data_IF_238223030724
#
_entry.id   IF_238223030724
#
_cell.length_a   1.000
_cell.length_b   1.000
_cell.length_c   1.000
_cell.angle_alpha   90.00
_cell.angle_beta   90.00
_cell.angle_gamma   90.00
#
_symmetry.space_group_name_H-M   'P 1'
#
loop_
_entity.id
_entity.type
_entity.pdbx_description
1 polymer ?
#
# COMPACT_ATOMS: atom_id res chain seq x y z
N UNK A 1 -20.91 28.15 -18.98
CA UNK A 1 -20.83 26.98 -18.53
C UNK A 1 -19.43 26.89 -17.02
N UNK A 2 -20.32 26.30 -15.89
CA UNK A 2 -20.22 27.13 -14.49
C UNK A 2 -18.40 26.44 -14.35
N UNK A 3 -17.91 27.46 -13.67
CA UNK A 3 -16.62 27.20 -13.41
C UNK A 3 -15.97 26.26 -12.25
N UNK A 4 -16.08 25.32 -12.00
CA UNK A 4 -15.63 24.42 -11.08
C UNK A 4 -14.71 24.86 -9.96
N UNK A 5 -15.11 25.22 -8.63
CA UNK A 5 -14.71 26.17 -7.78
C UNK A 5 -13.65 24.77 -6.90
N UNK A 6 -12.40 24.98 -7.13
CA UNK A 6 -11.71 23.88 -6.28
C UNK A 6 -12.38 23.73 -4.56
N UNK A 7 -12.12 23.19 -4.46
CA UNK A 7 -12.65 23.00 -2.97
C UNK A 7 -11.67 23.36 -1.95
N UNK A 8 -11.39 24.20 -1.37
CA UNK A 8 -10.33 24.63 -0.20
C UNK A 8 -9.60 23.56 0.92
N UNK A 9 -10.77 22.57 0.49
CA UNK A 9 -10.62 21.40 1.59
C UNK A 9 -10.75 20.16 0.84
N UNK A 10 -9.80 19.74 0.06
CA UNK A 10 -10.05 18.81 -1.10
C UNK A 10 -10.99 17.53 -0.48
N UNK A 11 -12.00 17.29 0.12
CA UNK A 11 -12.70 16.45 0.89
C UNK A 11 -14.15 15.96 -0.50
N UNK A 12 -13.58 14.96 -1.02
CA UNK A 12 -14.94 14.23 -1.90
C UNK A 12 -16.24 13.99 -0.77
N UNK A 13 -17.09 14.23 -0.65
CA UNK A 13 -18.27 13.74 -0.34
C UNK A 13 -18.94 12.37 -0.77
N UNK A 14 -18.58 12.59 -2.33
CA UNK A 14 -19.58 11.63 -2.76
C UNK A 14 -18.32 9.92 -3.23
N UNK A 15 -16.91 10.48 -3.66
CA UNK A 15 -15.96 9.28 -3.72
C UNK A 15 -15.39 9.26 -2.66
N UNK A 16 -15.89 8.54 -1.61
CA UNK A 16 -15.15 8.21 -0.14
C UNK A 16 -13.87 7.44 -0.17
N UNK A 17 -14.19 6.92 -1.45
CA UNK A 17 -12.23 5.66 -1.59
C UNK A 17 -12.04 5.78 -2.85
N UNK A 18 -11.14 6.70 -3.21
CA UNK A 18 -10.67 7.28 -4.51
C UNK A 18 -9.95 5.93 -4.92
N UNK A 19 -9.49 5.43 -3.76
CA UNK A 19 -7.78 4.23 -3.93
C UNK A 19 -8.46 3.13 -4.13
N UNK A 20 -10.16 2.69 -3.77
CA UNK A 20 -10.30 1.41 -3.63
C UNK A 20 -9.66 0.23 -2.64
N UNK A 21 -9.66 1.20 -1.59
CA UNK A 21 -8.51 0.33 -0.27
C UNK A 21 -9.51 -0.36 0.63
N UNK A 22 -10.98 0.04 0.46
CA UNK A 22 -11.71 -1.42 0.98
C UNK A 22 -12.79 -2.14 0.22
N UNK A 23 -12.43 -2.38 -0.91
CA UNK A 23 -13.09 -2.73 -1.88
C UNK A 23 -13.42 -4.50 -1.74
N UNK A 24 -12.94 -5.02 -0.75
CA UNK A 24 -12.84 -6.67 -0.20
C UNK A 24 -14.42 -6.07 0.72
N UNK A 25 -14.53 -5.14 1.05
CA UNK A 25 -15.95 -5.08 2.19
C UNK A 25 -17.01 -4.53 1.53
N UNK A 26 -16.82 -4.26 0.17
CA UNK A 26 -17.83 -4.33 -0.72
C UNK A 26 -18.91 -5.83 -0.40
N UNK A 27 -19.75 -6.12 -0.09
CA UNK A 27 -20.41 -7.54 -0.17
C UNK A 27 -21.84 -6.65 0.00
N UNK A 28 -22.21 -7.29 -1.11
CA UNK A 28 -23.82 -7.71 -1.66
C UNK A 28 -24.49 -8.53 -0.89
N UNK A 29 -25.58 -8.22 -0.64
CA UNK A 29 -26.87 -9.32 -0.75
C UNK A 29 -26.41 -10.80 -1.26
N UNK A 30 -26.02 -10.47 -3.02
CA UNK A 30 -26.46 -11.60 -3.33
C UNK A 30 -24.90 -12.71 -3.35
N UNK A 31 -23.63 -11.59 -2.73
CA UNK A 31 -22.84 -12.67 -2.61
C UNK A 31 -22.65 -13.66 -1.67
N UNK A 32 -23.84 -13.22 -0.30
CA UNK A 32 -24.01 -14.17 1.24
C UNK A 32 -24.81 -14.84 0.48
N UNK A 33 -26.01 -14.54 0.02
CA UNK A 33 -27.05 -16.08 -0.65
C UNK A 33 -27.38 -16.26 -1.23
N UNK A 34 -27.04 -15.87 -2.58
CA UNK A 34 -27.37 -16.50 -4.06
C UNK A 34 -27.97 -17.78 -4.08
N UNK A 35 -29.09 -17.54 -4.29
CA UNK A 35 -29.84 -18.76 -4.58
C UNK A 35 -30.05 -19.36 -6.54
N UNK A 36 -29.47 -20.53 -6.06
CA UNK A 36 -29.73 -20.71 -7.74
C UNK A 36 -30.83 -21.59 -8.30
N UNK A 37 -30.70 -21.29 -9.66
CA UNK A 37 -32.23 -21.42 -10.45
C UNK A 37 -32.81 -22.47 -10.20
N UNK A 38 -32.54 -23.55 -9.47
CA UNK A 38 -33.59 -25.07 -9.37
C UNK A 38 -34.17 -24.32 -7.69
N UNK A 39 -33.65 -23.65 -7.12
CA UNK A 39 -34.35 -23.96 -5.86
C UNK A 39 -33.90 -22.01 -5.27
N UNK A 40 -35.20 -21.73 -5.71
CA UNK A 40 -35.67 -19.96 -5.50
C UNK A 40 -36.73 -19.82 -4.75
N UNK A 41 -36.44 -18.93 -3.03
CA UNK A 41 -38.03 -18.42 -2.57
C UNK A 41 -38.35 -17.65 -2.98
N UNK A 42 -39.77 -17.89 -2.72
CA UNK A 42 -40.57 -16.87 -3.17
C UNK A 42 -40.41 -15.62 -3.44
N UNK A 43 -40.36 -14.74 -4.33
CA UNK A 43 -40.06 -13.27 -4.71
C UNK A 43 -40.52 -12.35 -3.21
N UNK A 44 -41.71 -12.13 -3.04
CA UNK A 44 -41.90 -11.49 -2.27
C UNK A 44 -40.85 -11.66 -0.80
N UNK A 45 -40.67 -12.74 0.15
CA UNK A 45 -39.64 -13.12 1.08
C UNK A 45 -38.02 -12.80 0.35
N UNK A 46 -37.48 -13.04 -1.04
CA UNK A 46 -36.70 -12.46 -1.53
C UNK A 46 -36.78 -10.92 -1.42
N UNK A 47 -37.45 -10.33 -2.02
CA UNK A 47 -37.83 -9.03 -1.73
C UNK A 47 -37.26 -8.79 -0.25
N UNK A 48 -38.18 -8.79 0.34
CA UNK A 48 -38.10 -8.14 1.99
C UNK A 48 -36.47 -8.87 2.62
N UNK A 49 -36.03 -10.16 2.58
CA UNK A 49 -34.70 -10.14 2.54
C UNK A 49 -33.66 -9.16 1.88
N UNK A 50 -34.07 -8.89 0.98
CA UNK A 50 -32.65 -7.78 0.39
C UNK A 50 -33.08 -6.44 1.37
N UNK A 51 -33.99 -6.18 1.05
CA UNK A 51 -34.83 -4.86 2.01
C UNK A 51 -33.97 -4.67 3.66
N UNK A 52 -34.16 -5.54 4.56
CA UNK A 52 -33.88 -6.22 5.66
C UNK A 52 -32.65 -6.38 5.67
N UNK A 53 -31.73 -7.32 4.90
CA UNK A 53 -30.19 -6.68 4.80
C UNK A 53 -29.59 -5.65 4.69
N UNK A 54 -29.88 -4.67 3.36
CA UNK A 54 -29.50 -3.22 3.27
C UNK A 54 -29.90 -2.65 4.18
N UNK A 55 -31.31 -2.33 4.67
CA UNK A 55 -31.20 -1.60 5.96
C UNK A 55 -30.65 -2.02 7.16
N UNK A 56 -30.85 -3.40 7.69
CA UNK A 56 -29.67 -3.65 9.10
C UNK A 56 -28.05 -3.54 8.66
N UNK A 57 -27.79 -3.45 7.48
CA UNK A 57 -25.78 -3.33 7.38
C UNK A 57 -25.88 -1.98 7.14
N UNK A 58 -26.85 -1.06 7.13
CA UNK A 58 -26.76 0.57 6.81
C UNK A 58 -26.69 1.03 7.99
N UNK A 59 -27.60 0.58 9.01
CA UNK A 59 -28.11 1.26 10.09
C UNK A 59 -27.08 0.75 11.21
N UNK A 60 -26.59 -0.16 11.39
CA UNK A 60 -25.55 -0.80 12.10
C UNK A 60 -24.10 0.06 11.93
N UNK A 61 -23.96 0.49 10.60
CA UNK A 61 -22.75 1.05 10.29
C UNK A 61 -22.84 2.02 10.55
N UNK A 62 -24.10 2.97 10.15
CA UNK A 62 -23.85 4.74 10.46
C UNK A 62 -23.64 5.00 12.30
N UNK A 63 -24.70 4.25 12.75
CA UNK A 63 -24.58 4.14 14.60
C UNK A 63 -23.25 4.01 14.51
N UNK A 64 -22.50 2.86 14.70
CA UNK A 64 -20.70 2.80 14.77
C UNK A 64 -20.43 4.19 13.93
N UNK A 65 -20.60 4.27 13.28
CA UNK A 65 -19.59 5.78 12.20
C UNK A 65 -20.31 6.96 13.20
N UNK A 66 -21.66 7.12 14.08
CA UNK A 66 -21.58 8.20 14.60
C UNK A 66 -20.92 8.27 15.68
N UNK A 67 -20.68 7.28 16.56
CA UNK A 67 -20.08 6.91 18.13
C UNK A 67 -18.69 6.94 17.42
N UNK A 68 -18.06 6.19 16.83
CA UNK A 68 -16.73 6.11 16.74
C UNK A 68 -15.80 6.37 15.80
N UNK A 69 -16.71 7.42 14.65
CA UNK A 69 -15.53 7.88 13.80
C UNK A 69 -14.71 9.16 14.53
N UNK A 70 -15.12 10.11 15.10
CA UNK A 70 -15.06 11.47 15.62
C UNK A 70 -13.16 11.12 16.43
N UNK A 71 -13.60 10.28 17.29
CA UNK A 71 -12.59 9.60 18.39
C UNK A 71 -11.42 9.08 17.47
N UNK A 72 -12.06 7.92 16.75
CA UNK A 72 -10.74 7.25 16.13
C UNK A 72 -9.95 8.34 14.75
N UNK A 73 -10.89 8.91 14.31
CA UNK A 73 -10.07 10.22 13.79
C UNK A 73 -9.18 11.15 14.03
N UNK A 74 -9.67 11.26 15.15
CA UNK A 74 -8.73 12.19 16.14
C UNK A 74 -7.26 11.42 16.68
N UNK A 75 -7.32 10.28 16.97
CA UNK A 75 -6.21 9.44 17.37
C UNK A 75 -5.38 8.99 16.36
N UNK A 76 -5.71 8.74 14.74
CA UNK A 76 -4.95 8.77 13.63
C UNK A 76 -4.12 10.12 13.79
N UNK A 77 -5.12 10.88 13.77
CA UNK A 77 -4.52 12.43 13.54
C UNK A 77 -3.26 12.65 14.51
N UNK A 78 -3.66 12.76 15.47
CA UNK A 78 -2.62 12.75 16.67
C UNK A 78 -1.43 11.92 15.98
N UNK A 79 -1.31 10.47 16.49
CA UNK A 79 -0.61 9.60 15.81
C UNK A 79 0.30 9.65 14.43
N UNK A 80 -0.20 10.16 13.77
CA UNK A 80 0.37 10.83 12.13
C UNK A 80 1.11 12.01 12.51
N UNK A 81 0.47 12.98 13.22
CA UNK A 81 1.00 14.37 13.81
C UNK A 81 2.78 13.78 14.44
N UNK A 82 2.69 12.83 15.53
CA UNK A 82 3.79 12.74 16.18
C UNK A 82 4.83 11.61 15.54
N UNK A 83 4.33 10.77 14.52
CA UNK A 83 5.14 10.29 13.58
C UNK A 83 5.82 10.71 12.57
N UNK A 84 4.86 11.84 12.45
CA UNK A 84 5.77 13.00 11.56
C UNK A 84 7.05 13.77 12.27
N UNK A 85 6.50 14.02 13.49
CA UNK A 85 7.42 14.89 14.36
C UNK A 85 8.72 13.89 14.31
N UNK A 86 8.33 12.83 14.58
CA UNK A 86 9.45 11.44 14.97
C UNK A 86 10.50 11.21 13.89
N UNK A 87 9.95 11.81 12.89
CA UNK A 87 10.37 11.22 11.12
C UNK A 87 11.60 12.51 10.78
N UNK A 88 10.82 13.58 11.03
CA UNK A 88 11.67 15.32 10.73
C UNK A 88 12.70 14.93 11.78
N UNK A 89 12.88 15.34 13.05
CA UNK A 89 13.11 15.69 14.18
C UNK A 89 14.49 14.89 14.62
N UNK A 90 13.80 13.16 14.68
CA UNK A 90 15.10 12.50 14.73
C UNK A 90 15.61 11.70 13.63
N UNK A 91 14.60 11.16 13.15
CA UNK A 91 14.72 9.90 12.07
C UNK A 91 15.85 10.57 10.85
N UNK A 92 15.14 11.57 10.33
CA UNK A 92 16.43 11.97 9.07
C UNK A 92 17.71 12.37 9.49
N UNK A 93 17.51 13.52 10.70
CA UNK A 93 18.92 13.42 11.37
C UNK A 93 19.67 12.01 11.23
N UNK A 94 19.21 11.23 11.93
CA UNK A 94 20.03 9.93 12.42
C UNK A 94 20.41 9.06 11.50
N UNK A 95 19.18 9.05 10.57
CA UNK A 95 20.00 8.47 9.01
C UNK A 95 21.00 9.07 8.27
N UNK A 96 21.06 10.58 8.50
CA UNK A 96 22.41 11.29 7.72
C UNK A 96 23.75 11.00 8.40
N UNK A 97 23.48 11.14 9.73
CA UNK A 97 24.70 10.54 10.23
C UNK A 97 25.37 9.36 10.10
N UNK A 98 24.60 8.37 10.51
CA UNK A 98 24.42 6.93 9.77
C UNK A 98 25.48 6.96 8.39
N UNK A 99 24.70 7.85 7.63
CA UNK A 99 25.22 7.46 6.42
C UNK A 99 26.63 8.45 5.99
N UNK A 100 26.97 9.26 7.41
CA UNK A 100 27.95 10.00 6.99
C UNK A 100 29.42 9.00 7.17
N UNK A 101 29.04 8.16 8.30
CA UNK A 101 29.61 7.18 9.06
C UNK A 101 29.89 6.40 8.28
N UNK A 102 28.64 5.45 7.47
CA UNK A 102 28.72 4.31 6.34
C UNK A 102 29.96 4.56 5.34
N UNK A 103 29.61 6.01 4.86
CA UNK A 103 30.38 6.60 3.42
C UNK A 103 32.11 6.60 3.88
N UNK A 104 32.60 6.72 5.58
CA UNK A 104 33.91 6.66 6.16
C UNK A 104 34.12 4.95 5.73
N UNK A 105 33.43 4.58 6.20
CA UNK A 105 34.00 2.58 6.49
C UNK A 105 33.46 1.89 4.51
N UNK A 106 32.98 2.94 4.16
CA UNK A 106 32.63 2.30 2.32
C UNK A 106 33.95 2.43 1.81
N UNK A 107 34.74 3.63 1.98
CA UNK A 107 36.14 3.90 1.42
C UNK A 107 37.39 3.18 2.13
N UNK A 108 37.24 2.56 3.10
CA UNK A 108 37.86 1.44 3.39
C UNK A 108 37.91 0.08 3.00
N UNK A 109 36.36 0.04 2.83
CA UNK A 109 35.58 -1.43 2.23
C UNK A 109 36.09 -1.73 0.81
N UNK A 110 36.11 -0.61 0.13
CA UNK A 110 36.49 -0.24 -1.20
C UNK A 110 37.54 -0.68 -1.13
N UNK A 111 38.71 -0.03 -0.27
CA UNK A 111 40.13 -0.11 -0.85
C UNK A 111 40.27 -1.55 -0.44
N UNK A 112 39.81 -2.26 0.78
CA UNK A 112 39.79 -3.81 0.99
C UNK A 112 39.62 -4.75 -0.72
N UNK A 113 38.38 -4.36 -0.39
CA UNK A 113 37.79 -5.18 -1.92
C UNK A 113 38.43 -5.25 -3.34
N UNK A 114 38.86 -3.78 -3.60
CA UNK A 114 40.31 -3.52 -4.69
C UNK A 114 41.33 -4.41 -4.36
N UNK A 115 42.12 -4.65 -3.29
CA UNK A 115 43.22 -5.01 -3.36
C UNK A 115 43.41 -6.49 -2.93
N UNK A 116 42.08 -7.55 -2.33
CA UNK A 116 41.81 -8.22 -2.00
C UNK A 116 41.35 -9.11 -3.54
N UNK A 117 39.93 -9.00 -3.85
CA UNK A 117 39.10 -9.40 -4.82
C UNK A 117 39.70 -8.98 -5.95
N UNK A 118 40.32 -7.80 -6.44
CA UNK A 118 40.40 -7.50 -7.93
C UNK A 118 41.15 -8.47 -8.13
N UNK A 119 42.49 -9.22 -7.86
CA UNK A 119 43.39 -9.78 -8.54
C UNK A 119 43.04 -11.20 -8.02
N UNK A 120 42.01 -11.87 -7.48
CA UNK A 120 40.92 -12.80 -7.21
C UNK A 120 40.27 -12.91 -9.20
N UNK A 121 39.58 -11.57 -9.11
CA UNK A 121 38.31 -11.36 -10.34
C UNK A 121 39.44 -11.39 -11.45
N UNK A 122 40.44 -11.11 -11.49
CA UNK A 122 41.38 -11.52 -12.51
C UNK A 122 42.20 -12.35 -13.17
N UNK A 123 42.63 -13.20 -12.14
CA UNK A 123 43.15 -14.66 -12.52
C UNK A 123 41.84 -15.30 -12.55
N UNK A 124 40.61 -15.29 -12.42
CA UNK A 124 39.22 -16.05 -13.04
C UNK A 124 38.99 -15.44 -14.42
N UNK A 125 39.59 -14.17 -14.64
CA UNK A 125 38.85 -13.49 -16.44
C UNK A 125 40.06 -14.10 -17.24
N UNK A 126 41.06 -14.36 -16.74
CA UNK A 126 41.95 -15.25 -17.35
C UNK A 126 42.46 -16.72 -17.73
N UNK A 127 41.65 -16.97 -16.75
CA UNK A 127 40.60 -18.62 -17.05
C UNK A 127 40.31 -18.99 -17.70
N UNK A 128 39.01 -17.66 -18.05
CA UNK A 128 37.83 -17.73 -18.78
C UNK A 128 38.49 -17.43 -20.01
N UNK A 129 39.16 -16.22 -20.37
CA UNK A 129 39.32 -15.09 -21.43
C UNK A 129 40.15 -16.07 -22.99
N UNK A 130 40.43 -17.38 -22.61
CA UNK A 130 40.75 -18.72 -23.56
C UNK A 130 39.53 -19.20 -24.45
N UNK A 131 38.39 -19.02 -23.58
CA UNK A 131 37.24 -19.41 -24.60
C UNK A 131 36.88 -18.60 -25.81
N UNK A 132 37.12 -18.89 -27.34
CA UNK A 132 36.69 -18.36 -28.31
C UNK A 132 35.40 -18.90 -28.83
N UNK A 133 34.33 -18.16 -28.87
CA UNK A 133 33.23 -18.40 -29.51
C UNK A 133 33.11 -18.09 -31.01
N UNK A 134 33.18 -18.95 -31.88
CA UNK A 134 32.82 -18.81 -33.47
C UNK A 134 31.07 -18.50 -33.60
N UNK A 135 31.10 -17.96 -33.72
CA UNK A 135 29.42 -17.34 -34.58
C UNK A 135 29.31 -17.94 -36.08
N UNK A 136 28.95 -19.08 -36.42
CA UNK A 136 28.65 -19.59 -37.64
C UNK A 136 27.24 -19.05 -38.24
N UNK A 137 26.93 -17.51 -38.54
CA UNK A 137 26.20 -17.18 -39.63
C UNK A 137 25.37 -18.30 -40.65
N UNK A 138 24.39 -18.67 -40.53
CA UNK A 138 23.75 -19.46 -41.67
C UNK A 138 23.11 -18.46 -42.80
#
# INVERSE_FOLDING_TARGET
MAREIPSEFGLDMDMRDPNSINEHTKVLFDDVFAEPEGTHSADGVWRWSFKCYNGSKSCCYKTLTYICALPIACCWGCEFACLSFCQIWAMVPCIKTCNITLASVKQVWSSLVRTCLDPCNESCALCLSNIRITQQSA
#
